data_IF_463209439493
#
_entry.id   IF_463209439493
#
_cell.length_a   1.000
_cell.length_b   1.000
_cell.length_c   1.000
_cell.angle_alpha   90.00
_cell.angle_beta   90.00
_cell.angle_gamma   90.00
#
_symmetry.space_group_name_H-M   'P 1'
#
loop_
_entity.id
_entity.type
_entity.pdbx_description
1 polymer ?
#
# COMPACT_ATOMS: atom_id res chain seq x y z
N UNK A 1 -17.41 -28.58 -18.77
CA UNK A 1 -16.58 -27.56 -18.55
C UNK A 1 -15.30 -28.03 -18.54
N UNK A 2 -14.41 -27.95 -19.43
CA UNK A 2 -13.11 -27.82 -19.13
C UNK A 2 -12.59 -26.41 -18.03
N UNK A 3 -11.32 -27.39 -17.03
CA UNK A 3 -10.93 -26.39 -16.25
C UNK A 3 -10.37 -25.62 -17.23
N UNK A 4 -10.41 -24.16 -16.96
CA UNK A 4 -9.22 -22.95 -17.52
C UNK A 4 -7.81 -23.00 -16.89
N UNK A 5 -7.24 -23.64 -17.97
CA UNK A 5 -5.84 -23.86 -17.30
C UNK A 5 -5.27 -22.18 -16.57
N UNK A 6 -5.16 -22.30 -15.57
CA UNK A 6 -4.76 -21.15 -14.92
C UNK A 6 -3.06 -21.10 -15.67
N UNK A 7 -2.84 -20.19 -16.50
CA UNK A 7 -1.85 -20.36 -17.10
C UNK A 7 -0.32 -20.84 -17.04
N UNK A 8 0.05 -21.40 -17.16
CA UNK A 8 1.43 -22.08 -17.16
C UNK A 8 2.51 -21.21 -16.55
N UNK A 9 2.58 -19.85 -16.46
CA UNK A 9 2.92 -18.74 -15.94
C UNK A 9 3.23 -18.35 -14.54
N UNK A 10 2.27 -18.33 -13.94
CA UNK A 10 2.11 -18.12 -12.15
C UNK A 10 2.28 -20.17 -12.06
N UNK A 11 3.92 -20.48 -11.71
CA UNK A 11 4.67 -21.50 -11.81
C UNK A 11 5.01 -21.42 -10.29
N UNK A 12 4.42 -22.40 -9.30
CA UNK A 12 5.41 -22.51 -7.62
C UNK A 12 6.89 -22.45 -8.63
N UNK A 13 7.07 -21.47 -8.12
CA UNK A 13 8.93 -22.00 -8.30
C UNK A 13 9.22 -21.21 -6.54
N UNK A 14 10.63 -22.14 -6.34
CA UNK A 14 11.10 -21.73 -5.00
C UNK A 14 11.52 -19.97 -5.46
N UNK A 15 11.67 -19.55 -4.06
CA UNK A 15 12.24 -18.59 -4.04
C UNK A 15 11.40 -17.03 -4.66
N UNK A 16 10.13 -17.63 -5.02
CA UNK A 16 8.97 -16.88 -5.97
C UNK A 16 7.75 -16.78 -5.17
N UNK A 17 7.36 -15.52 -4.33
CA UNK A 17 6.35 -14.90 -3.74
C UNK A 17 5.39 -14.41 -4.12
N UNK A 18 4.09 -13.96 -4.04
CA UNK A 18 3.06 -12.89 -4.81
C UNK A 18 2.35 -12.46 -3.85
N UNK A 19 2.55 -11.10 -4.36
CA UNK A 19 1.44 -10.09 -3.02
C UNK A 19 0.12 -10.65 -3.15
N UNK A 20 -1.17 -10.16 -2.33
CA UNK A 20 -2.22 -10.17 -2.09
C UNK A 20 -2.69 -9.12 -3.81
N UNK A 21 -3.62 -9.64 -4.33
CA UNK A 21 -3.66 -8.76 -5.55
C UNK A 21 -5.11 -7.78 -5.20
N UNK A 22 -4.75 -6.45 -6.22
CA UNK A 22 -5.65 -5.19 -6.09
C UNK A 22 -6.62 -5.04 -7.30
N UNK A 23 -7.71 -4.39 -7.25
CA UNK A 23 -8.68 -4.32 -8.54
C UNK A 23 -8.25 -2.97 -8.78
N UNK A 24 -8.13 -2.67 -9.73
CA UNK A 24 -7.74 -1.22 -10.26
C UNK A 24 -7.98 -1.22 -11.78
N UNK A 25 -8.93 -0.12 -12.13
CA UNK A 25 -8.72 0.39 -13.95
C UNK A 25 -9.25 -0.69 -14.75
N UNK A 26 -10.11 -2.01 -14.10
CA UNK A 26 -10.88 -3.18 -14.34
C UNK A 26 -9.98 -4.23 -14.64
N UNK A 27 -8.99 -4.22 -14.26
CA UNK A 27 -7.67 -5.08 -14.08
C UNK A 27 -7.03 -6.26 -12.16
N UNK A 28 -6.96 -6.90 -12.59
CA UNK A 28 -6.41 -7.50 -10.77
C UNK A 28 -5.02 -7.20 -11.24
N UNK A 29 -4.31 -6.23 -10.23
CA UNK A 29 -2.77 -6.12 -10.11
C UNK A 29 -2.25 -6.88 -9.01
N UNK A 30 -0.34 -7.52 -9.20
CA UNK A 30 -0.05 -8.19 -7.71
C UNK A 30 1.59 -7.89 -7.97
N UNK A 31 2.33 -8.03 -7.38
CA UNK A 31 3.51 -7.91 -7.24
C UNK A 31 4.24 -9.26 -7.39
N UNK A 32 5.10 -9.73 -7.62
CA UNK A 32 6.06 -11.26 -8.03
C UNK A 32 7.30 -10.78 -7.39
N UNK A 33 7.23 -10.97 -6.06
CA UNK A 33 8.87 -11.40 -5.83
C UNK A 33 9.85 -12.29 -6.35
N UNK A 34 11.00 -12.10 -7.32
CA UNK A 34 12.24 -13.10 -7.88
C UNK A 34 13.18 -13.19 -6.63
N UNK A 35 13.80 -13.66 -6.22
CA UNK A 35 14.85 -13.81 -4.96
C UNK A 35 15.96 -14.26 -5.39
N UNK A 36 15.54 -15.43 -6.62
CA UNK A 36 16.89 -15.61 -7.54
C UNK A 36 17.44 -14.75 -8.30
N UNK A 37 16.53 -14.05 -9.31
CA UNK A 37 16.71 -12.90 -10.11
C UNK A 37 17.09 -11.49 -9.22
N UNK A 38 16.94 -11.28 -8.08
CA UNK A 38 16.42 -10.38 -7.47
C UNK A 38 15.72 -9.07 -7.94
N UNK A 39 14.25 -9.37 -8.48
CA UNK A 39 13.54 -8.89 -9.31
C UNK A 39 12.02 -8.45 -8.26
N UNK A 40 11.44 -7.59 -8.29
CA UNK A 40 10.03 -7.06 -8.11
C UNK A 40 9.26 -7.07 -9.53
N UNK A 41 8.04 -7.59 -9.76
CA UNK A 41 7.48 -7.13 -10.84
C UNK A 41 6.48 -7.18 -10.44
N UNK A 42 5.75 -5.88 -11.36
CA UNK A 42 4.40 -5.44 -11.49
C UNK A 42 3.77 -6.39 -12.35
N UNK A 43 2.35 -7.04 -12.25
CA UNK A 43 1.83 -7.67 -13.10
C UNK A 43 0.09 -6.86 -13.69
N UNK A 44 -0.43 -7.14 -14.05
CA UNK A 44 -2.04 -6.75 -14.53
C UNK A 44 -2.86 -7.87 -15.14
N UNK A 45 -3.97 -8.74 -15.00
CA UNK A 45 -4.60 -9.46 -14.66
C UNK A 45 -5.91 -9.85 -15.54
N UNK A 46 -6.44 -10.07 -16.23
CA UNK A 46 -7.87 -10.39 -16.35
C UNK A 46 -8.11 -11.89 -16.53
N UNK A 47 -9.24 -12.77 -16.18
CA UNK A 47 -9.37 -14.23 -16.07
C UNK A 47 -9.60 -14.50 -17.86
N UNK A 48 -8.80 -15.27 -18.76
CA UNK A 48 -8.93 -15.51 -19.79
C UNK A 48 -8.35 -15.17 -20.61
N UNK A 49 -7.64 -13.55 -20.23
CA UNK A 49 -6.06 -13.00 -20.62
C UNK A 49 -5.61 -13.16 -20.33
N UNK A 50 -3.88 -13.04 -21.54
CA UNK A 50 -2.52 -12.91 -20.92
C UNK A 50 -2.25 -12.20 -19.97
N UNK A 51 -1.31 -12.64 -18.88
CA UNK A 51 -0.57 -11.88 -17.63
C UNK A 51 0.30 -11.67 -18.62
N UNK A 52 -0.04 -10.10 -18.31
CA UNK A 52 1.26 -8.67 -18.79
C UNK A 52 1.85 -8.27 -17.49
N UNK A 53 2.82 -8.23 -17.69
CA UNK A 53 4.07 -7.20 -17.03
C UNK A 53 3.83 -5.54 -17.33
N UNK A 54 3.92 -4.71 -16.51
CA UNK A 54 3.62 -3.43 -16.48
C UNK A 54 4.87 -2.98 -16.02
N UNK A 55 5.82 -3.11 -15.02
CA UNK A 55 7.55 -2.77 -14.61
C UNK A 55 7.66 -4.04 -13.83
N UNK A 56 9.46 -3.59 -13.88
CA UNK A 56 10.14 -4.20 -12.84
C UNK A 56 11.12 -3.55 -12.30
N UNK A 57 11.75 -3.94 -10.99
CA UNK A 57 12.22 -2.96 -10.18
C UNK A 57 13.53 -4.64 -9.72
N UNK A 58 14.59 -3.34 -8.96
CA UNK A 58 15.55 -4.36 -8.57
C UNK A 58 15.11 -4.79 -7.33
N UNK A 59 15.55 -5.52 -6.57
CA UNK A 59 15.62 -6.02 -5.41
C UNK A 59 16.33 -4.62 -4.57
N UNK A 60 17.55 -3.99 -5.09
CA UNK A 60 18.47 -3.23 -4.85
C UNK A 60 18.11 -1.65 -4.32
N UNK A 61 16.83 -1.76 -5.17
CA UNK A 61 16.58 -0.24 -5.49
C UNK A 61 15.26 -0.15 -4.56
N UNK A 62 14.46 -1.16 -4.10
CA UNK A 62 13.23 -1.52 -3.18
C UNK A 62 13.67 -1.43 -1.81
N UNK A 63 13.01 -1.09 -1.08
CA UNK A 63 12.77 -1.57 0.45
C UNK A 63 11.18 -2.66 0.37
N UNK A 64 12.19 -3.89 0.32
CA UNK A 64 10.98 -4.61 0.99
C UNK A 64 10.34 -4.78 1.96
N UNK A 65 10.62 -4.18 3.09
CA UNK A 65 9.73 -4.11 4.20
C UNK A 65 8.50 -3.13 4.19
N UNK A 66 7.52 -3.93 4.41
CA UNK A 66 6.19 -2.93 4.10
C UNK A 66 5.43 -2.76 2.84
N UNK A 67 6.35 -3.54 1.62
CA UNK A 67 6.15 -3.38 0.34
C UNK A 67 5.01 -3.76 -0.08
N UNK A 68 4.06 -2.78 -0.83
CA UNK A 68 2.39 -3.03 -1.53
C UNK A 68 2.39 -2.24 -2.57
N UNK A 69 1.14 -2.88 -2.82
CA UNK A 69 0.68 -1.98 -4.28
C UNK A 69 -1.10 -1.30 -3.88
N UNK A 70 -1.08 -0.08 -3.85
CA UNK A 70 -2.24 1.09 -3.52
C UNK A 70 -2.91 1.63 -4.34
N UNK A 71 -3.97 2.11 -4.24
CA UNK A 71 -4.25 3.10 -4.59
C UNK A 71 -5.14 3.00 -6.98
N UNK A 72 -5.68 4.16 -7.16
CA UNK A 72 -6.40 3.53 -8.34
C UNK A 72 -5.67 4.87 -9.41
N UNK A 73 -5.16 5.30 -10.07
CA UNK A 73 -4.37 3.73 -10.89
C UNK A 73 -3.48 3.43 -9.73
N UNK A 74 -2.80 2.29 -9.60
CA UNK A 74 -1.75 1.31 -8.86
C UNK A 74 -0.19 2.18 -8.88
N UNK A 75 0.37 2.05 -7.82
CA UNK A 75 1.06 2.72 -7.02
C UNK A 75 1.97 1.59 -6.61
N UNK A 76 3.47 1.03 -6.42
CA UNK A 76 3.85 0.18 -5.67
C UNK A 76 4.81 1.20 -4.92
N UNK A 77 4.22 1.02 -3.58
CA UNK A 77 5.18 1.85 -2.47
C UNK A 77 5.76 0.72 -1.40
N UNK A 78 6.83 1.69 -0.59
CA UNK A 78 7.18 0.90 0.93
C UNK A 78 6.66 2.25 2.01
N UNK A 79 6.73 1.85 2.87
CA UNK A 79 6.52 2.95 4.16
C UNK A 79 7.05 2.20 5.29
N UNK A 80 7.63 2.93 6.17
CA UNK A 80 8.33 3.19 7.36
C UNK A 80 8.51 4.43 8.13
N UNK A 81 9.42 5.03 8.24
CA UNK A 81 9.76 6.27 8.60
C UNK A 81 9.63 7.21 7.60
N UNK A 82 10.09 6.71 5.88
CA UNK A 82 9.17 7.72 4.88
C UNK A 82 8.62 6.79 4.30
N UNK A 83 7.78 7.27 3.51
CA UNK A 83 6.59 6.92 2.87
C UNK A 83 7.71 6.70 1.16
N UNK A 84 7.74 6.01 0.53
CA UNK A 84 8.56 6.15 -1.10
C UNK A 84 7.47 5.60 -1.88
N UNK A 85 7.22 5.98 -2.81
CA UNK A 85 6.37 5.27 -3.83
C UNK A 85 7.37 4.82 -5.07
N UNK A 86 7.98 3.69 -5.85
CA UNK A 86 8.38 3.47 -7.05
C UNK A 86 8.01 3.90 -8.21
N UNK A 87 6.61 3.41 -8.32
CA UNK A 87 5.98 3.41 -9.36
C UNK A 87 4.74 3.67 -9.26
N UNK A 88 3.78 4.82 -10.38
CA UNK A 88 4.59 5.11 -11.41
C UNK A 88 5.84 6.30 -11.42
N UNK A 89 5.75 7.10 -9.94
CA UNK A 89 6.48 7.89 -10.35
C UNK A 89 7.47 7.82 -9.19
N UNK A 90 8.89 8.17 -8.89
CA UNK A 90 9.47 8.46 -7.67
C UNK A 90 9.04 9.20 -6.89
N UNK A 91 8.48 9.15 -5.79
CA UNK A 91 7.91 10.32 -4.49
C UNK A 91 8.62 9.68 -2.89
N UNK A 92 9.02 10.83 -2.77
CA UNK A 92 9.29 10.33 -1.92
C UNK A 92 9.47 11.46 -0.16
N UNK A 93 9.37 11.51 1.15
CA UNK A 93 8.79 12.27 2.15
C UNK A 93 8.75 11.08 3.40
N UNK A 94 9.63 11.71 4.31
CA UNK A 94 9.33 11.40 5.76
C UNK A 94 7.73 11.49 6.44
N UNK A 95 7.48 10.27 6.66
CA UNK A 95 6.51 10.19 7.54
C UNK A 95 6.51 9.69 9.02
N UNK A 96 5.56 10.17 9.85
CA UNK A 96 5.73 9.86 10.95
C UNK A 96 5.89 8.11 11.46
N UNK A 97 6.40 7.45 12.39
CA UNK A 97 5.49 5.90 13.09
C UNK A 97 4.72 5.81 13.42
N UNK A 98 3.70 6.59 13.58
CA UNK A 98 2.05 6.20 13.50
C UNK A 98 1.28 6.32 12.18
N UNK A 99 2.12 6.66 11.68
CA UNK A 99 1.15 7.20 10.11
C UNK A 99 1.12 5.91 9.47
N UNK A 100 0.47 5.21 8.45
CA UNK A 100 0.24 4.35 7.61
C UNK A 100 -0.48 4.14 6.44
N UNK A 101 0.06 5.09 4.67
CA UNK A 101 -0.63 5.01 3.81
C UNK A 101 -1.99 3.85 3.32
N UNK A 102 -2.73 4.47 3.20
CA UNK A 102 -3.81 3.33 2.79
C UNK A 102 -4.12 3.47 1.25
N UNK A 103 -4.75 4.15 0.71
CA UNK A 103 -4.60 4.55 -0.63
C UNK A 103 -4.63 5.62 -1.11
N UNK A 104 -4.16 5.91 -2.59
CA UNK A 104 -3.62 7.40 -3.80
C UNK A 104 -5.22 7.26 -4.40
N UNK A 105 -5.33 8.49 -4.98
CA UNK A 105 -6.62 8.99 -5.77
C UNK A 105 -6.35 10.01 -6.03
N UNK A 106 -7.08 10.79 -7.38
CA UNK A 106 -6.39 12.57 -7.50
C UNK A 106 -5.34 13.46 -7.17
N UNK A 107 -4.28 12.62 -7.21
CA UNK A 107 -3.15 13.43 -6.94
C UNK A 107 -2.79 13.10 -5.48
N UNK A 108 -3.52 12.23 -4.37
CA UNK A 108 -3.87 12.84 -3.17
C UNK A 108 -3.24 11.46 -2.63
N UNK A 109 -2.45 10.83 -1.37
CA UNK A 109 -2.44 10.33 -0.60
C UNK A 109 -3.16 10.04 1.16
N UNK A 110 -3.48 9.10 1.20
CA UNK A 110 -4.53 9.05 2.17
C UNK A 110 -3.58 8.13 3.16
N UNK A 111 -3.68 8.37 4.62
CA UNK A 111 -3.22 8.00 5.45
C UNK A 111 -3.90 7.86 6.60
N UNK A 112 -3.93 6.79 7.73
CA UNK A 112 -4.72 6.63 8.96
C UNK A 112 -3.09 7.19 9.88
N UNK A 113 -3.34 7.50 11.05
CA UNK A 113 -2.69 7.92 11.75
C UNK A 113 -3.34 7.43 13.35
N UNK A 114 -2.63 6.84 14.29
CA UNK A 114 -3.10 6.94 15.75
C UNK A 114 -2.31 8.05 16.50
N UNK A 115 -3.38 8.16 17.10
CA UNK A 115 -2.80 9.22 18.26
C UNK A 115 -3.35 9.20 19.82
N UNK A 116 -2.08 9.07 20.59
CA UNK A 116 -2.14 8.55 22.02
C UNK A 116 -2.03 10.13 22.60
N UNK A 117 -2.87 10.15 23.53
CA UNK A 117 -3.15 11.36 24.44
C UNK A 117 -3.07 10.79 25.59
N UNK A 118 -2.11 11.50 27.03
CA UNK A 118 -2.41 10.81 28.37
C UNK A 118 -0.97 9.65 28.83
N UNK A 119 -0.39 9.57 27.68
CA UNK A 119 0.43 8.84 28.11
C UNK A 119 1.60 9.00 29.11
N UNK A 120 2.13 8.27 30.11
CA UNK A 120 3.33 8.93 30.99
C UNK A 120 4.34 8.08 31.03
N UNK A 121 5.28 8.75 30.12
CA UNK A 121 6.51 8.35 29.14
C UNK A 121 7.49 7.62 30.90
N UNK A 122 7.03 8.65 31.70
CA UNK A 122 8.38 8.46 32.85
C UNK A 122 7.89 7.47 33.92
N UNK A 123 7.10 6.91 33.93
CA UNK A 123 6.20 6.11 34.84
C UNK A 123 5.53 4.77 34.39
N UNK A 124 5.73 5.08 32.43
CA UNK A 124 5.46 3.71 31.89
C UNK A 124 3.77 3.08 31.76
N UNK A 125 2.83 4.32 31.87
CA UNK A 125 1.41 4.16 32.50
C UNK A 125 0.95 4.97 31.78
N UNK A 126 -0.44 4.86 31.64
CA UNK A 126 -2.07 5.48 31.17
C UNK A 126 -2.05 6.24 32.29
N UNK A 127 -2.68 7.93 31.79
CA UNK A 127 -2.80 8.76 33.11
C UNK A 127 -4.86 8.47 33.13
N UNK A 128 -5.23 9.48 34.04
CA UNK A 128 -6.70 9.58 33.59
C UNK A 128 -7.07 10.28 32.55
N UNK A 129 -6.43 10.82 31.93
CA UNK A 129 -6.78 11.98 30.54
C UNK A 129 -5.99 10.60 29.50
N UNK A 130 -5.90 9.21 29.82
CA UNK A 130 -5.51 8.70 28.72
C UNK A 130 -6.80 8.40 27.61
N UNK A 131 -6.52 8.54 26.08
CA UNK A 131 -7.29 8.66 24.76
C UNK A 131 -6.27 8.13 23.63
N UNK A 132 -6.83 7.17 22.92
CA UNK A 132 -6.07 6.30 21.84
C UNK A 132 -6.94 6.50 20.68
N UNK A 133 -7.54 7.21 19.61
CA UNK A 133 -8.09 7.60 18.59
C UNK A 133 -7.35 7.58 17.09
N UNK A 134 -8.00 7.21 15.77
CA UNK A 134 -7.31 7.63 14.68
C UNK A 134 -7.56 8.71 14.24
N UNK A 135 -6.80 9.37 13.24
CA UNK A 135 -7.13 10.11 12.22
C UNK A 135 -6.79 9.87 11.03
N UNK A 136 -7.42 10.15 10.21
CA UNK A 136 -7.18 10.29 8.69
C UNK A 136 -6.35 11.60 8.05
N UNK A 137 -5.22 11.64 7.46
CA UNK A 137 -4.22 12.52 6.89
C UNK A 137 -4.18 12.77 5.41
N UNK A 138 -4.75 13.73 4.82
CA UNK A 138 -4.38 13.75 3.19
C UNK A 138 -3.15 14.60 2.77
N UNK A 139 -2.13 13.93 2.39
CA UNK A 139 -1.07 14.54 1.72
C UNK A 139 -0.94 14.52 -0.05
N UNK A 140 -0.58 15.45 -0.28
CA UNK A 140 -0.10 15.75 -1.55
C UNK A 140 0.96 15.08 -1.65
N UNK A 141 1.95 14.88 -3.07
CA UNK A 141 2.78 14.51 -3.57
C UNK A 141 3.99 14.52 -3.61
N UNK A 142 4.16 15.72 -2.56
CA UNK A 142 5.61 16.72 -1.81
C UNK A 142 5.67 16.42 -0.17
N UNK A 143 4.04 15.82 -0.02
CA UNK A 143 4.38 15.20 1.41
C UNK A 143 3.27 16.12 2.21
N UNK A 144 2.76 17.40 1.80
CA UNK A 144 2.64 18.56 2.39
C UNK A 144 1.24 18.12 2.72
N UNK A 145 0.68 18.24 4.39
CA UNK A 145 -0.41 18.08 4.57
C UNK A 145 -1.46 18.99 4.12
N UNK A 146 -2.87 17.90 3.26
CA UNK A 146 -4.01 19.38 2.77
C UNK A 146 -5.16 19.31 3.77
N UNK A 147 -5.40 18.14 4.88
CA UNK A 147 -6.08 17.61 5.37
C UNK A 147 -6.02 16.93 6.79
N UNK A 148 -6.80 17.17 7.85
CA UNK A 148 -7.00 15.89 8.92
C UNK A 148 -7.99 16.30 9.59
N UNK A 149 -8.41 14.79 10.37
CA UNK A 149 -10.03 14.25 10.59
C UNK A 149 -10.12 13.53 11.28
N UNK A 150 -10.44 13.40 12.45
CA UNK A 150 -10.25 12.13 13.35
C UNK A 150 -12.07 11.44 13.23
N UNK A 151 -11.27 10.31 12.64
CA UNK A 151 -12.01 8.83 12.64
C UNK A 151 -11.47 7.68 11.70
N UNK A 152 -11.58 6.73 11.22
CA UNK A 152 -11.08 5.90 10.62
C UNK A 152 -11.77 5.81 8.67
N UNK A 153 -10.72 5.33 8.12
CA UNK A 153 -11.29 5.13 6.90
C UNK A 153 -11.68 4.18 6.19
N UNK A 154 -12.90 3.97 6.16
CA UNK A 154 -13.77 2.91 5.27
C UNK A 154 -14.44 2.72 3.75
N UNK A 155 -13.88 1.78 3.52
CA UNK A 155 -14.63 1.17 2.05
C UNK A 155 -15.62 0.37 2.00
N UNK A 156 -16.96 0.47 1.00
CA UNK A 156 -18.09 -0.16 0.50
C UNK A 156 -17.06 -0.92 -0.15
N UNK A 157 -18.31 -2.22 -0.80
CA UNK A 157 -17.85 -3.24 -1.71
C UNK A 157 -18.05 -2.44 -2.51
N UNK A 158 -18.80 -1.38 -3.40
CA UNK A 158 -18.97 -0.78 -4.48
C UNK A 158 -17.76 0.24 -4.54
N UNK A 159 -16.62 0.19 -3.72
CA UNK A 159 -15.52 1.39 -3.80
C UNK A 159 -15.64 2.17 -2.70
N UNK A 160 -16.52 2.87 -2.73
CA UNK A 160 -16.98 4.65 -1.76
C UNK A 160 -16.60 4.38 -0.79
N UNK A 161 -15.38 5.31 -0.54
CA UNK A 161 -14.73 5.28 1.09
C UNK A 161 -15.42 6.38 1.65
N UNK A 162 -15.33 6.27 2.96
CA UNK A 162 -15.44 7.21 4.24
C UNK A 162 -15.36 7.25 5.20
N UNK A 163 -15.32 8.78 5.83
CA UNK A 163 -14.29 8.83 7.58
C UNK A 163 -16.16 8.54 8.50
N UNK A 164 -15.47 7.68 9.72
CA UNK A 164 -16.43 7.37 10.36
C UNK A 164 -15.76 7.06 12.00
#
# INVERSE_FOLDING_TARGET
>A
MSPVKFSNRLQKKRNVIYSNPVYAEGFYYFLQGDYDEKKISLYHYIPGKLLEKETELSTEEVSLYKLCIIGNPVHIISQEDTFVCYYPEKISFPITGHESALFIEDEKIYFESWVEEGWNDKNDCATDNYDLYYKVIVKDFSGNTLSEEVGDLYQAADGTWWIA
#
